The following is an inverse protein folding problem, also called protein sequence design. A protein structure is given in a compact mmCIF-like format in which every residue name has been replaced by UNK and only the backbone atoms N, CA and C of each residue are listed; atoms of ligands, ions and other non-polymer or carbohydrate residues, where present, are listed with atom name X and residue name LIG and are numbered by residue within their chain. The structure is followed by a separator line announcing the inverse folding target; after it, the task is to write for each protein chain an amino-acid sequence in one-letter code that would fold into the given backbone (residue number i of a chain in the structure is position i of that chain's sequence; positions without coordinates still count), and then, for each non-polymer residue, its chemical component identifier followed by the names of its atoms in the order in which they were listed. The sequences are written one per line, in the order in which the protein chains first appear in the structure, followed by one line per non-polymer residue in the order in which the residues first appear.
data_IF_679662414257
#
_entry.id   IF_679662414257
#
_cell.length_a   1.000
_cell.length_b   1.000
_cell.length_c   1.000
_cell.angle_alpha   90.00
_cell.angle_beta   90.00
_cell.angle_gamma   90.00
#
_symmetry.space_group_name_H-M   'P 1'
#
loop_
_entity.id
_entity.type
_entity.pdbx_description
1 polymer ?
#
# COMPACT_ATOMS: atom_id res chain seq x y z
N UNK A 1 -8.08 8.15 11.85
CA UNK A 1 -6.64 8.24 10.56
C UNK A 1 -7.12 8.81 9.93
N UNK A 2 -6.59 10.34 9.49
CA UNK A 2 -6.46 10.98 8.35
C UNK A 2 -5.25 10.56 7.20
N UNK A 3 -5.60 10.95 5.84
CA UNK A 3 -4.77 11.25 5.23
C UNK A 3 -3.81 12.33 5.11
N UNK A 4 -2.34 11.89 4.62
CA UNK A 4 -1.25 12.98 5.36
C UNK A 4 -1.91 14.21 4.06
N UNK A 5 -2.56 14.28 2.83
CA UNK A 5 -3.08 15.53 2.19
C UNK A 5 -4.27 15.37 2.08
N UNK A 6 -5.23 16.31 2.22
CA UNK A 6 -6.23 16.79 1.30
C UNK A 6 -6.66 15.61 0.13
N UNK A 7 -7.77 15.14 0.35
CA UNK A 7 -8.58 14.09 -0.44
C UNK A 7 -8.82 14.69 -1.74
N UNK A 8 -8.65 14.90 -2.99
CA UNK A 8 -9.95 14.93 -3.74
C UNK A 8 -10.81 14.40 -4.67
N UNK A 9 -11.55 14.58 -5.03
CA UNK A 9 -12.71 14.00 -5.88
C UNK A 9 -12.03 13.13 -7.01
N UNK A 10 -11.18 13.67 -7.32
CA UNK A 10 -10.14 13.04 -8.39
C UNK A 10 -9.51 11.61 -8.02
N UNK A 11 -9.01 11.43 -6.73
CA UNK A 11 -8.50 10.62 -6.19
C UNK A 11 -9.15 8.94 -5.62
N UNK A 12 -8.45 8.37 -5.80
CA UNK A 12 -9.60 7.14 -5.35
C UNK A 12 -8.74 6.80 -3.87
N UNK A 13 -9.17 6.37 -2.70
CA UNK A 13 -8.25 5.92 -1.81
C UNK A 13 -9.06 4.76 -0.85
N UNK A 14 -8.60 4.39 0.21
CA UNK A 14 -8.23 2.68 0.72
C UNK A 14 -7.47 2.68 1.80
N UNK A 15 -8.00 2.37 3.15
CA UNK A 15 -7.14 2.39 4.39
C UNK A 15 -7.73 1.71 5.00
N UNK A 16 -6.53 0.96 5.72
CA UNK A 16 -7.37 -0.89 6.71
C UNK A 16 -5.70 -0.90 7.55
N UNK A 17 -6.22 -1.42 8.84
CA UNK A 17 -5.15 -2.07 9.69
C UNK A 17 -5.49 -3.25 9.22
N UNK A 18 -3.82 -3.52 9.21
CA UNK A 18 -3.61 -5.27 8.76
C UNK A 18 -2.89 -5.75 9.73
N UNK A 19 -3.01 -7.13 10.07
CA UNK A 19 -2.32 -8.06 11.00
C UNK A 19 -0.84 -8.75 10.13
N UNK A 20 0.13 -7.18 10.32
CA UNK A 20 1.28 -7.93 10.37
C UNK A 20 2.58 -6.87 10.30
N UNK A 21 3.80 -7.51 10.09
CA UNK A 21 4.86 -6.57 10.22
C UNK A 21 5.51 -5.16 9.92
N UNK A 22 5.11 -4.20 10.60
CA UNK A 22 5.40 -3.13 10.05
C UNK A 22 6.70 -2.50 9.19
N UNK A 23 7.99 -3.46 9.26
CA UNK A 23 8.73 -3.18 9.21
C UNK A 23 9.08 -3.85 7.70
N UNK A 24 8.12 -5.19 7.31
CA UNK A 24 7.91 -5.75 5.90
C UNK A 24 7.16 -5.05 5.40
N UNK A 25 6.06 -4.77 5.70
CA UNK A 25 5.11 -4.05 4.92
C UNK A 25 5.32 -2.95 4.54
N UNK A 26 6.01 -2.53 5.10
CA UNK A 26 7.05 -0.92 4.92
C UNK A 26 7.94 -1.14 3.16
N UNK A 27 8.60 -2.16 3.27
CA UNK A 27 9.10 -2.93 2.76
C UNK A 27 8.59 -2.85 1.42
N UNK A 28 7.69 -3.61 1.70
CA UNK A 28 7.00 -3.79 0.07
C UNK A 28 6.12 -2.66 -0.25
N UNK A 29 5.95 -1.68 0.60
CA UNK A 29 5.33 -0.22 0.35
C UNK A 29 5.55 0.40 -0.49
N UNK A 30 7.43 0.50 -0.30
CA UNK A 30 8.34 1.42 -0.33
C UNK A 30 8.52 0.71 -2.44
N UNK A 31 8.91 -0.47 -2.25
CA UNK A 31 8.75 -1.03 -4.31
C UNK A 31 7.83 -1.13 -4.84
N UNK A 32 6.67 -0.16 -4.15
CA UNK A 32 5.34 -0.35 -5.25
C UNK A 32 4.55 1.10 -5.16
N UNK A 33 5.45 2.10 -4.30
CA UNK A 33 5.59 3.60 -4.02
C UNK A 33 5.16 4.35 -5.21
N UNK A 34 4.31 5.26 -5.64
CA UNK A 34 4.95 6.13 -6.89
C UNK A 34 4.75 5.17 -8.59
N UNK A 35 4.68 3.98 -7.81
CA UNK A 35 4.37 2.74 -10.01
C UNK A 35 2.92 3.15 -10.15
N UNK A 36 3.11 3.23 -11.40
CA UNK A 36 1.55 3.14 -11.65
C UNK A 36 1.07 1.92 -11.57
N UNK A 37 -0.93 2.11 -11.36
CA UNK A 37 -1.40 1.16 -11.07
C UNK A 37 -1.25 -0.79 -11.43
N UNK A 38 -1.28 -0.72 -12.84
CA UNK A 38 -0.85 -1.86 -13.40
C UNK A 38 0.49 -2.75 -13.08
N UNK A 39 1.81 -1.28 -12.83
CA UNK A 39 2.80 -2.34 -12.85
C UNK A 39 2.77 -2.38 -11.18
N UNK A 40 2.39 -1.53 -10.55
CA UNK A 40 2.07 -2.01 -8.76
C UNK A 40 1.41 -3.50 -8.27
N UNK A 41 0.41 -3.44 -9.19
CA UNK A 41 -0.31 -4.74 -9.02
C UNK A 41 0.26 -5.91 -9.17
N UNK A 42 0.74 -5.62 -10.74
CA UNK A 42 2.07 -7.26 -11.18
C UNK A 42 3.59 -7.41 -10.31
N UNK A 43 4.13 -6.59 -9.74
CA UNK A 43 4.99 -6.72 -8.49
C UNK A 43 4.16 -7.25 -7.34
N UNK A 44 3.20 -6.91 -7.04
CA UNK A 44 2.26 -7.58 -5.56
C UNK A 44 2.10 -8.42 -6.08
N UNK A 45 2.02 -9.43 -7.06
CA UNK A 45 1.66 -10.49 -7.66
C UNK A 45 2.42 -11.20 -7.53
N UNK A 46 4.06 -10.69 -8.38
CA UNK A 46 4.73 -11.93 -8.63
C UNK A 46 5.87 -11.87 -7.14
N UNK A 47 5.23 -11.27 -5.57
CA UNK A 47 5.74 -11.44 -4.75
C UNK A 47 4.76 -12.46 -3.87
N UNK A 48 3.70 -12.79 -4.02
CA UNK A 48 2.87 -13.57 -3.98
C UNK A 48 3.15 -15.05 -4.66
N UNK A 49 3.37 -14.94 -5.81
CA UNK A 49 3.80 -15.71 -6.45
C UNK A 49 5.30 -16.28 -6.20
N UNK A 50 5.77 -15.58 -5.72
CA UNK A 50 7.42 -16.03 -5.68
C UNK A 50 8.24 -16.06 -6.38
N UNK A 51 7.80 -15.37 -7.50
CA UNK A 51 8.51 -14.95 -9.41
C UNK A 51 9.77 -14.44 -9.28
N UNK A 52 9.59 -13.33 -8.60
CA UNK A 52 10.28 -11.95 -8.31
C UNK A 52 10.70 -11.59 -6.78
N UNK A 53 12.02 -11.78 -6.26
CA UNK A 53 11.97 -11.28 -5.06
C UNK A 53 12.33 -9.86 -5.18
N UNK A 54 12.10 -8.96 -3.91
CA UNK A 54 12.47 -7.74 -3.62
C UNK A 54 14.19 -7.29 -3.30
N UNK A 55 14.63 -8.13 -3.00
CA UNK A 55 15.77 -8.28 -2.42
C UNK A 55 17.16 -9.21 -2.19
N UNK A 56 18.34 -9.03 -2.65
CA UNK A 56 19.26 -9.61 -3.35
C UNK A 56 19.16 -10.78 -2.04
N UNK A 57 18.80 -11.23 -0.87
CA UNK A 57 18.77 -12.08 -0.03
C UNK A 57 17.67 -12.96 -0.18
N UNK A 58 16.50 -12.60 -1.72
CA UNK A 58 15.54 -13.81 -1.88
C UNK A 58 14.62 -13.61 -1.35
N UNK A 59 14.60 -12.74 -0.31
CA UNK A 59 12.84 -12.78 0.92
C UNK A 59 11.83 -12.29 0.08
N UNK A 60 10.95 -12.47 0.16
CA UNK A 60 9.25 -12.07 -0.66
C UNK A 60 8.47 -11.52 0.30
N UNK A 61 8.27 -11.51 1.33
CA UNK A 61 7.38 -11.51 2.18
C UNK A 61 5.88 -11.11 2.01
N UNK A 62 5.29 -12.49 1.31
CA UNK A 62 4.23 -12.80 0.71
C UNK A 62 3.21 -12.98 1.45
N UNK A 63 3.35 -12.58 3.05
CA UNK A 63 2.31 -12.61 3.94
C UNK A 63 1.71 -10.57 4.02
N UNK A 64 2.90 -10.07 3.98
CA UNK A 64 2.44 -8.79 3.58
C UNK A 64 2.02 -8.38 2.07
N UNK A 65 2.81 -8.88 1.14
CA UNK A 65 2.75 -8.95 -0.29
C UNK A 65 0.69 -8.73 -0.40
N UNK A 66 0.37 -10.09 0.02
CA UNK A 66 -0.64 -10.28 0.27
C UNK A 66 -1.88 -9.59 0.80
N UNK A 67 -1.81 -9.15 1.45
CA UNK A 67 -2.52 -7.95 2.42
C UNK A 67 -2.81 -6.56 1.96
N UNK A 68 -1.05 -6.56 1.44
CA UNK A 68 -1.34 -5.60 0.40
C UNK A 68 -2.15 -5.50 -0.68
N UNK A 69 -1.92 -6.69 -1.50
CA UNK A 69 -2.70 -6.21 -2.60
C UNK A 69 -4.18 -6.84 -2.33
N UNK A 70 -5.03 -7.21 -1.21
CA UNK A 70 -6.02 -7.32 -0.76
C UNK A 70 -6.44 -5.96 -0.98
N UNK A 71 -5.37 -4.85 -0.47
CA UNK A 71 -6.57 -3.27 -0.36
C UNK A 71 -5.87 -3.13 -1.38
N UNK A 72 -4.67 -3.03 -2.28
CA UNK A 72 -4.81 -2.60 -3.53
C UNK A 72 -6.38 -2.72 -4.92
N UNK A 73 -6.64 -3.92 -4.21
CA UNK A 73 -8.05 -4.38 -4.89
C UNK A 73 -9.37 -3.71 -4.48
N UNK A 74 -9.20 -3.26 -3.15
CA UNK A 74 -10.37 -2.61 -2.92
C UNK A 74 -10.19 -1.23 -3.21
N UNK A 75 -8.70 -0.54 -3.36
CA UNK A 75 -8.59 0.63 -4.41
C UNK A 75 -8.90 0.92 -5.50
N UNK A 76 -9.04 -0.30 -6.08
CA UNK A 76 -9.47 -0.65 -7.81
C UNK A 76 -11.30 -0.53 -7.30
N UNK A 77 -11.77 -0.77 -6.71
CA UNK A 77 -13.27 -1.54 -6.92
C UNK A 77 -13.88 0.21 -6.31
N UNK A 78 -13.10 0.73 -5.38
CA UNK A 78 -13.17 2.34 -5.17
C UNK A 78 -13.24 3.01 -6.37
N UNK A 79 -11.71 3.12 -7.09
CA UNK A 79 -11.95 3.59 -7.96
C UNK A 79 -12.72 3.47 -9.52
N UNK A 80 -12.88 2.52 -9.76
CA UNK A 80 -14.30 1.97 -10.63
C UNK A 80 -15.82 2.52 -10.18
N UNK A 81 -16.15 2.32 -9.06
CA UNK A 81 -17.06 3.01 -8.28
C UNK A 81 -17.37 4.67 -8.56
N UNK A 82 -16.03 5.16 -8.77
CA UNK A 82 -16.30 6.60 -8.79
C UNK A 82 -15.80 6.89 -10.46
N UNK A 83 -15.87 6.31 -11.40
CA UNK A 83 -15.63 6.09 -12.69
C UNK A 83 -14.37 6.82 -12.83
N UNK A 84 -13.61 6.37 -12.29
CA UNK A 84 -11.70 7.00 -12.40
C UNK A 84 -11.15 6.32 -13.49
N UNK A 85 -10.35 6.95 -14.28
CA UNK A 85 -9.22 6.40 -15.23
C UNK A 85 -7.92 5.67 -13.95
N UNK A 86 -8.41 4.54 -13.75
CA UNK A 86 -7.31 4.06 -12.57
C UNK A 86 -5.97 3.77 -13.07
N UNK A 87 -6.05 2.83 -14.03
CA UNK A 87 -4.64 2.34 -14.78
C UNK A 87 -3.74 3.13 -14.98
N UNK A 88 -3.78 4.54 -16.02
CA UNK A 88 -2.80 5.23 -15.45
C UNK A 88 -2.64 6.31 -14.20
N UNK A 89 -2.66 5.85 -13.13
CA UNK A 89 -2.93 6.88 -12.05
C UNK A 89 -1.48 6.01 -11.32
N UNK A 90 -1.04 7.00 -10.50
CA UNK A 90 0.27 6.70 -9.64
C UNK A 90 -0.14 6.53 -7.97
N UNK A 91 -0.02 5.19 -7.66
CA UNK A 91 -0.30 4.41 -6.39
C UNK A 91 0.58 5.20 -5.35
N UNK A 92 0.11 5.79 -4.44
CA UNK A 92 1.05 6.49 -3.22
C UNK A 92 0.49 5.31 -1.99
N UNK A 93 1.21 4.64 -1.64
CA UNK A 93 1.33 3.63 -0.29
C UNK A 93 2.45 4.13 0.70
N UNK A 94 1.44 4.56 1.97
CA UNK A 94 2.12 4.66 3.26
C UNK A 94 2.15 3.92 4.05
N UNK A 95 2.59 3.48 4.89
CA UNK A 95 1.92 2.35 6.24
C UNK A 95 3.29 3.23 7.50
N UNK A 96 1.78 3.17 8.99
CA UNK A 96 2.40 3.66 9.89
C UNK A 96 1.80 2.49 11.01
N UNK A 97 2.83 2.55 12.39
CA UNK A 97 2.39 2.43 13.48
C UNK A 97 0.67 1.90 13.83
N UNK A 98 0.20 0.64 14.24
CA UNK A 98 -1.16 0.11 14.40
C UNK A 98 -0.96 0.28 15.87
N UNK A 99 -2.38 -0.06 16.44
CA UNK A 99 -2.45 0.04 17.66
C UNK A 99 -1.71 -0.87 18.21
N UNK A 100 -1.40 -0.46 19.75
CA UNK A 100 -0.77 -1.53 20.06
C UNK A 100 -2.00 -2.58 20.85
N UNK A 101 -1.95 -3.79 20.05
CA UNK A 101 -2.84 -4.61 20.72
C UNK A 101 -1.92 -5.69 21.68
N UNK A 102 -2.57 -6.23 22.46
CA UNK A 102 -1.78 -7.65 23.37
C UNK A 102 -2.19 -9.05 23.09
N UNK A 103 -1.32 -10.12 23.45
CA UNK A 103 -1.63 -11.22 22.88
C UNK A 103 -2.00 -11.48 24.69
N UNK A 104 -3.29 -12.09 24.76
CA UNK A 104 -4.12 -12.69 26.01
C UNK A 104 -4.22 -14.46 26.58
N UNK A 105 -3.50 -15.00 25.63
CA UNK A 105 -3.56 -16.39 26.45
C UNK A 105 -2.55 -17.28 26.52
N UNK A 106 -1.36 -16.75 26.19
CA UNK A 106 -0.35 -18.06 26.89
C UNK A 106 0.75 -17.33 27.28
N UNK A 107 1.16 -18.21 28.47
CA UNK A 107 1.68 -17.42 29.51
C UNK A 107 3.13 -16.94 29.33
N UNK A 108 4.13 -17.58 28.47
CA UNK A 108 4.89 -17.10 27.88
C UNK A 108 4.74 -16.16 27.14
N UNK A 109 3.87 -15.29 26.34
CA UNK A 109 3.34 -14.63 25.13
C UNK A 109 2.67 -13.15 25.98
N UNK A 110 1.88 -13.93 26.94
CA UNK A 110 1.33 -12.74 27.70
C UNK A 110 1.59 -11.50 27.74
N UNK A 111 1.22 -10.10 27.18
CA UNK A 111 1.62 -8.67 27.45
C UNK A 111 2.44 -8.99 26.03
N UNK A 112 2.90 -9.63 25.30
CA UNK A 112 3.56 -9.23 23.88
C UNK A 112 2.87 -8.54 22.66
N UNK A 113 3.48 -7.60 22.22
CA UNK A 113 2.48 -6.54 21.19
C UNK A 113 2.50 -7.75 20.27
N UNK A 114 1.04 -7.22 19.47
CA UNK A 114 0.88 -8.20 18.32
C UNK A 114 1.47 -7.12 17.27
N UNK A 115 1.68 -7.77 16.09
CA UNK A 115 2.32 -7.35 14.71
C UNK A 115 0.71 -6.49 14.24
N UNK A 116 0.74 -5.31 13.99
CA UNK A 116 -0.40 -4.69 13.70
C UNK A 116 0.51 -3.60 12.89
N UNK A 117 0.14 -3.08 11.32
CA UNK A 117 0.01 -1.40 11.45
C UNK A 117 -0.85 -1.04 10.47
N UNK A 118 -1.26 0.36 10.18
CA UNK A 118 -1.61 0.79 9.12
C UNK A 118 -1.56 1.04 7.82
N UNK A 119 -1.97 1.20 7.08
CA UNK A 119 -1.73 0.92 5.74
C UNK A 119 -2.71 1.84 4.87
N UNK A 120 -2.49 2.84 4.37
CA UNK A 120 -3.06 3.98 3.73
C UNK A 120 -2.25 3.98 2.24
N UNK A 121 -3.50 3.64 0.92
CA UNK A 121 -3.25 3.83 -0.40
C UNK A 121 -3.97 4.98 -0.89
N UNK A 122 -3.45 5.36 -1.79
CA UNK A 122 -4.51 6.43 -2.57
C UNK A 122 -3.79 6.28 -4.25
N UNK A 123 -4.38 5.98 -4.87
CA UNK A 123 -4.49 6.43 -6.32
C UNK A 123 -4.25 8.07 -6.94
N UNK A 124 -3.87 8.22 -7.66
CA UNK A 124 -3.66 9.77 -7.89
C UNK A 124 -2.97 10.11 -9.07
N UNK A 125 -4.12 10.91 -9.99
CA UNK A 125 -4.23 10.74 -11.13
C UNK A 125 -2.41 11.79 -11.75
N UNK A 126 -1.84 10.94 -12.96
CA UNK A 126 -0.92 11.92 -13.17
C UNK A 126 -1.39 13.12 -14.00
N UNK A 127 -1.42 14.49 -13.13
CA UNK A 127 -1.60 15.37 -13.61
C UNK A 127 -0.49 15.83 -14.41
N UNK A 128 -1.01 15.70 -16.25
CA UNK A 128 0.02 16.31 -16.65
C UNK A 128 0.96 17.19 -15.82
N UNK A 129 2.74 17.24 -16.87
CA UNK A 129 3.16 18.01 -15.86
C UNK A 129 3.05 19.38 -16.57
N UNK A 130 2.35 20.10 -15.66
CA UNK A 130 2.25 21.66 -16.32
C UNK A 130 3.97 21.85 -16.16
N UNK A 131 4.88 21.45 -17.53
CA UNK A 131 6.12 22.14 -17.43
C UNK A 131 6.07 23.60 -17.34
N UNK A 132 6.26 24.52 -16.32
CA UNK A 132 6.63 25.65 -16.46
C UNK A 132 6.67 26.22 -17.94
N UNK A 133 5.41 26.83 -18.36
CA UNK A 133 5.76 27.43 -19.29
C UNK A 133 6.98 28.77 -18.86
N UNK A 134 8.29 28.36 -19.16
CA UNK A 134 9.19 29.73 -19.19
C UNK A 134 8.70 30.61 -19.86
N UNK A 135 8.18 31.78 -19.61
CA UNK A 135 7.80 32.62 -20.18
C UNK A 135 9.25 33.05 -21.06
N UNK A 136 9.25 33.17 -22.64
CA UNK A 136 10.72 33.72 -22.96
C UNK A 136 10.37 35.03 -23.19
#
# INVERSE_FOLDING_TARGET
MSYTFPITKEMACAKSMLSISRKHAEFVARSVNRKPYVKAKKILQDLVDEKKSLLVSGKFHTKSAKRILELVNVLEANAKARNLPYEKMKLYISVSKGPAMYRLRTKQMYGKKLKACNVHAVLKGVVNDTRKKVRK
#
